data_IF_303398005407
#
_entry.id   IF_303398005407
#
_cell.length_a   1.000
_cell.length_b   1.000
_cell.length_c   1.000
_cell.angle_alpha   90.00
_cell.angle_beta   90.00
_cell.angle_gamma   90.00
#
_symmetry.space_group_name_H-M   'P 1'
#
loop_
_entity.id
_entity.type
_entity.pdbx_description
1 polymer ?
#
# COMPACT_ATOMS: atom_id res chain seq x y z
N UNK A 1 49.11 1.02 -55.09
CA UNK A 1 48.32 2.39 -54.02
C UNK A 1 46.92 2.12 -54.23
N UNK A 2 46.20 1.76 -54.79
CA UNK A 2 44.75 1.87 -54.92
C UNK A 2 44.35 0.72 -53.56
N UNK A 3 44.93 -0.49 -52.56
CA UNK A 3 44.59 -0.85 -51.60
C UNK A 3 44.60 -0.13 -50.34
N UNK A 4 45.72 1.00 -50.11
CA UNK A 4 45.73 1.41 -49.17
C UNK A 4 44.47 2.56 -48.93
N UNK A 5 43.80 3.12 -49.69
CA UNK A 5 42.98 3.98 -50.16
C UNK A 5 41.57 3.46 -49.51
N UNK A 6 41.01 2.07 -49.78
CA UNK A 6 40.47 1.36 -49.31
C UNK A 6 40.04 1.50 -47.77
N UNK A 7 41.19 1.19 -47.14
CA UNK A 7 41.18 1.02 -46.21
C UNK A 7 41.55 2.03 -45.41
N UNK A 8 41.86 3.55 -45.52
CA UNK A 8 42.17 4.62 -45.01
C UNK A 8 40.05 4.82 -45.41
N UNK A 9 39.74 5.04 -46.30
CA UNK A 9 37.92 4.58 -46.15
C UNK A 9 36.60 4.22 -45.15
N UNK A 10 37.47 3.08 -44.61
CA UNK A 10 36.84 2.33 -43.95
C UNK A 10 36.83 2.55 -42.19
N UNK A 11 38.23 3.03 -41.82
CA UNK A 11 38.63 3.46 -40.54
C UNK A 11 37.02 4.28 -39.83
N UNK A 12 36.96 5.49 -41.12
CA UNK A 12 35.88 6.13 -39.91
C UNK A 12 34.58 5.40 -39.67
N UNK A 13 34.26 4.73 -40.36
CA UNK A 13 32.87 3.69 -40.31
C UNK A 13 33.02 2.70 -39.13
N UNK A 14 34.21 2.03 -38.70
CA UNK A 14 34.32 0.91 -37.64
C UNK A 14 34.30 2.21 -36.20
N UNK A 15 34.63 3.14 -35.83
CA UNK A 15 34.75 3.96 -35.33
C UNK A 15 33.58 4.64 -34.91
N UNK A 16 32.75 4.56 -35.26
CA UNK A 16 31.21 5.43 -35.30
C UNK A 16 30.07 4.03 -35.04
N UNK A 17 30.65 3.41 -35.09
CA UNK A 17 29.99 1.52 -34.78
C UNK A 17 29.95 1.15 -33.39
N UNK A 18 31.87 1.09 -32.93
CA UNK A 18 31.89 0.99 -31.65
C UNK A 18 31.45 2.51 -30.44
N UNK A 19 31.55 3.72 -31.00
CA UNK A 19 30.88 4.04 -30.31
C UNK A 19 29.48 4.42 -29.75
N UNK A 20 28.36 3.75 -30.88
CA UNK A 20 27.50 3.10 -30.51
C UNK A 20 27.17 2.51 -29.48
N UNK A 21 27.94 1.23 -29.79
CA UNK A 21 27.91 -0.14 -29.08
C UNK A 21 28.46 0.39 -27.82
N UNK A 22 29.24 1.08 -27.34
CA UNK A 22 29.32 1.36 -26.17
C UNK A 22 28.51 2.27 -25.38
N UNK A 23 27.57 3.43 -25.86
CA UNK A 23 26.66 3.39 -25.55
C UNK A 23 25.23 2.38 -24.99
N UNK A 24 25.06 1.76 -25.67
CA UNK A 24 24.08 0.72 -25.82
C UNK A 24 24.22 -0.02 -24.73
N UNK A 25 25.70 -0.69 -24.01
CA UNK A 25 26.15 -1.53 -23.30
C UNK A 25 26.18 -0.36 -22.08
N UNK A 26 26.66 0.94 -21.83
CA UNK A 26 26.11 1.61 -20.27
C UNK A 26 24.80 1.81 -20.22
N UNK A 27 23.74 2.21 -21.27
CA UNK A 27 22.66 2.39 -21.20
C UNK A 27 21.89 0.84 -20.45
N UNK A 28 22.31 -0.34 -21.33
CA UNK A 28 21.57 -1.75 -20.25
C UNK A 28 22.49 -2.19 -19.62
N UNK A 29 23.77 -1.55 -19.43
CA UNK A 29 23.86 -1.52 -17.34
C UNK A 29 23.58 -0.92 -16.63
N UNK A 30 23.34 0.23 -17.15
CA UNK A 30 22.32 1.42 -15.82
C UNK A 30 20.88 0.95 -15.65
N UNK A 31 20.60 0.63 -16.61
CA UNK A 31 19.16 -0.33 -16.65
C UNK A 31 18.64 -1.20 -16.16
N UNK A 32 19.99 -2.21 -15.55
CA UNK A 32 20.12 -3.21 -15.14
C UNK A 32 20.61 -3.29 -13.70
N UNK A 33 20.92 -1.93 -13.56
CA UNK A 33 21.85 -1.59 -11.94
C UNK A 33 20.55 -0.98 -11.17
N UNK A 34 19.52 -0.26 -12.17
CA UNK A 34 18.11 -0.19 -11.63
C UNK A 34 16.77 -0.70 -11.39
N UNK A 35 16.99 -1.88 -12.41
CA UNK A 35 15.99 -3.11 -12.20
C UNK A 35 16.14 -3.86 -10.80
N UNK A 36 17.25 -3.79 -10.82
CA UNK A 36 18.37 -4.68 -9.45
C UNK A 36 17.82 -3.92 -8.34
N UNK A 37 18.15 -2.87 -8.15
CA UNK A 37 18.02 -1.73 -7.32
C UNK A 37 16.53 -1.82 -7.09
N UNK A 38 15.54 -1.84 -8.04
CA UNK A 38 14.08 -1.62 -7.41
C UNK A 38 13.96 -2.91 -6.98
N UNK A 39 14.17 -4.48 -7.49
CA UNK A 39 13.77 -5.58 -7.05
C UNK A 39 13.97 -5.29 -5.78
N UNK A 40 15.17 -5.26 -5.25
CA UNK A 40 15.86 -5.32 -4.02
C UNK A 40 14.94 -4.36 -2.72
N UNK A 41 14.70 -2.95 -3.79
CA UNK A 41 13.41 -2.70 -2.64
C UNK A 41 12.80 -2.62 -2.08
N UNK A 42 11.91 -3.50 -3.18
CA UNK A 42 10.40 -3.90 -2.74
C UNK A 42 10.46 -5.20 -2.39
N UNK A 43 11.24 -6.06 -2.84
CA UNK A 43 11.66 -7.19 -1.71
C UNK A 43 11.46 -6.80 -0.26
N UNK A 44 12.22 -6.22 0.12
CA UNK A 44 12.54 -6.03 1.44
C UNK A 44 11.29 -5.26 1.80
N UNK A 45 11.23 -4.02 1.50
CA UNK A 45 9.64 -3.31 1.81
C UNK A 45 8.64 -4.63 1.73
N UNK A 46 8.41 -5.28 1.42
CA UNK A 46 6.62 -6.34 1.00
C UNK A 46 7.26 -7.46 1.24
N UNK A 47 8.55 -7.79 2.19
CA UNK A 47 9.02 -9.01 3.46
C UNK A 47 8.59 -9.35 4.20
N UNK A 48 8.23 -10.79 4.63
CA UNK A 48 6.78 -11.07 5.67
C UNK A 48 8.36 -10.54 7.24
N UNK A 49 8.83 -10.07 7.11
CA UNK A 49 10.08 -9.42 8.50
C UNK A 49 9.31 -8.12 8.49
N UNK A 50 8.57 -7.85 7.96
CA UNK A 50 7.50 -6.21 8.57
C UNK A 50 6.51 -6.45 8.95
N UNK A 51 5.81 -8.03 8.99
CA UNK A 51 4.78 -8.16 9.28
C UNK A 51 3.29 -7.22 8.92
N UNK A 52 3.68 -6.48 7.64
CA UNK A 52 2.88 -5.36 6.49
C UNK A 52 3.30 -4.21 7.62
N UNK A 53 2.52 -2.94 7.16
CA UNK A 53 2.96 -1.40 7.60
C UNK A 53 1.57 -0.75 7.58
N UNK A 54 0.85 -0.77 8.41
CA UNK A 54 -0.10 -0.52 8.69
C UNK A 54 0.08 0.57 9.24
N UNK A 55 -0.23 1.73 9.76
CA UNK A 55 -0.08 2.84 9.97
C UNK A 55 -0.26 2.46 12.32
N UNK A 56 0.81 2.96 12.38
CA UNK A 56 1.50 2.96 13.80
C UNK A 56 1.90 1.43 13.89
N UNK A 57 2.09 0.79 13.01
CA UNK A 57 2.48 -0.77 13.23
C UNK A 57 4.08 -0.81 13.29
N UNK A 58 4.56 -2.00 14.48
CA UNK A 58 5.75 -1.95 14.28
C UNK A 58 6.88 -2.16 12.25
N UNK A 59 6.17 -2.95 11.55
CA UNK A 59 5.93 -2.92 10.40
C UNK A 59 6.07 -1.77 9.61
N UNK A 60 5.84 -0.71 10.15
CA UNK A 60 5.88 0.66 9.38
C UNK A 60 7.11 1.28 9.90
N UNK A 61 7.74 1.21 11.29
CA UNK A 61 8.81 1.62 11.73
C UNK A 61 9.91 1.29 11.10
N UNK A 62 9.80 -0.16 11.09
CA UNK A 62 11.04 -0.93 10.99
C UNK A 62 11.15 -0.05 8.58
N UNK A 63 10.11 -0.02 7.98
CA UNK A 63 9.88 0.55 6.79
C UNK A 63 10.60 1.85 6.40
N UNK A 64 9.76 2.60 7.66
CA UNK A 64 10.99 4.04 7.92
C UNK A 64 12.40 4.42 7.72
N UNK A 65 12.58 3.39 9.15
CA UNK A 65 14.33 3.46 9.16
C UNK A 65 14.84 3.20 8.01
N UNK A 66 14.52 1.61 7.23
CA UNK A 66 14.66 1.41 6.11
C UNK A 66 14.96 2.74 5.15
N UNK A 67 14.04 3.14 4.89
CA UNK A 67 13.74 4.54 3.88
C UNK A 67 14.74 5.78 4.53
N UNK A 68 15.30 6.28 5.59
CA UNK A 68 16.03 6.90 6.29
C UNK A 68 17.25 6.31 6.28
N UNK A 69 17.35 4.88 6.10
CA UNK A 69 19.07 4.61 6.00
C UNK A 69 19.30 4.45 4.35
N UNK A 70 18.26 4.24 3.61
CA UNK A 70 18.69 4.80 2.12
C UNK A 70 18.61 5.78 1.45
N UNK A 71 18.39 6.95 2.38
CA UNK A 71 18.69 8.48 2.36
C UNK A 71 19.71 9.16 3.13
N UNK A 72 20.57 8.39 3.92
CA UNK A 72 21.65 8.66 4.50
C UNK A 72 22.34 8.01 3.41
N UNK A 73 22.36 7.02 3.26
CA UNK A 73 23.39 6.29 2.12
C UNK A 73 23.44 7.20 0.39
N UNK A 74 22.34 7.76 0.39
CA UNK A 74 22.39 8.87 -1.35
C UNK A 74 23.22 10.02 -0.71
N UNK A 75 23.79 10.49 0.69
CA UNK A 75 23.59 11.87 0.85
C UNK A 75 22.77 13.08 1.27
N UNK A 76 21.41 12.46 1.31
CA UNK A 76 20.61 13.43 1.57
C UNK A 76 20.54 14.20 2.78
N UNK A 77 20.30 15.66 2.83
CA UNK A 77 19.73 16.36 3.83
C UNK A 77 18.62 15.84 4.93
N UNK A 78 18.54 15.77 6.12
CA UNK A 78 17.02 15.49 6.66
C UNK A 78 16.31 16.90 6.51
N UNK A 79 15.02 17.10 6.44
CA UNK A 79 14.13 17.88 6.43
C UNK A 79 12.70 17.79 7.65
N UNK A 80 12.70 16.88 8.44
CA UNK A 80 11.65 16.48 9.10
C UNK A 80 11.70 17.52 10.36
N UNK A 81 11.07 17.17 11.06
CA UNK A 81 10.97 17.68 12.42
C UNK A 81 11.89 17.04 13.76
N UNK A 82 12.09 16.16 13.43
CA UNK A 82 13.38 15.37 13.84
C UNK A 82 14.27 14.43 12.68
N UNK A 83 14.99 14.77 12.54
CA UNK A 83 15.74 14.92 11.41
C UNK A 83 15.48 14.01 10.14
N UNK A 84 15.17 13.00 9.53
CA UNK A 84 14.50 12.76 8.38
C UNK A 84 12.81 12.83 8.62
N UNK A 85 12.76 12.61 9.96
CA UNK A 85 10.72 12.14 10.48
C UNK A 85 10.08 13.66 10.56
N UNK A 86 8.63 12.84 9.98
CA UNK A 86 7.70 14.13 9.96
C UNK A 86 6.63 13.67 10.61
N UNK A 87 6.44 13.82 12.07
CA UNK A 87 4.88 13.14 12.65
C UNK A 87 3.79 14.17 12.08
N UNK A 88 2.75 13.27 12.11
CA UNK A 88 1.74 14.34 11.89
C UNK A 88 0.54 12.96 12.49
N UNK A 89 -0.71 13.73 12.95
CA UNK A 89 -1.38 12.76 13.70
C UNK A 89 -2.73 12.05 12.05
N UNK A 90 -3.37 10.90 12.60
CA UNK A 90 -3.86 9.97 11.86
C UNK A 90 -4.85 9.87 12.24
N UNK A 91 -6.46 9.97 11.74
CA UNK A 91 -7.47 9.32 12.96
C UNK A 91 -7.63 8.05 12.01
N UNK A 92 -7.66 6.89 13.17
CA UNK A 92 -7.62 5.78 12.71
C UNK A 92 -9.21 5.02 12.44
N UNK A 93 -9.85 5.81 12.78
CA UNK A 93 -11.62 5.41 12.01
C UNK A 93 -12.05 5.77 13.06
N UNK A 94 -13.33 5.04 13.87
CA UNK A 94 -14.53 5.00 14.85
C UNK A 94 -14.04 4.01 15.35
N UNK A 95 -14.46 3.99 16.92
CA UNK A 95 -14.09 2.90 17.81
C UNK A 95 -15.72 2.50 18.49
N UNK A 96 -15.80 1.33 18.34
CA UNK A 96 -17.47 0.29 18.85
C UNK A 96 -17.17 0.68 20.27
N UNK A 97 -18.07 1.27 20.84
CA UNK A 97 -18.49 2.26 22.05
C UNK A 97 -19.13 1.00 22.82
N UNK A 98 -18.72 1.48 23.71
CA UNK A 98 -19.13 -0.35 25.24
C UNK A 98 -21.13 0.20 25.15
N UNK A 99 -21.79 1.74 24.95
CA UNK A 99 -23.30 1.64 24.54
C UNK A 99 -23.58 1.01 22.81
N UNK A 100 -22.64 0.55 22.49
CA UNK A 100 -23.51 0.11 21.09
C UNK A 100 -23.99 -0.98 21.22
N UNK A 101 -25.42 -0.98 20.92
CA UNK A 101 -27.01 -1.76 20.85
C UNK A 101 -27.56 -2.41 20.15
N UNK A 102 -27.74 -3.67 19.85
CA UNK A 102 -28.76 -3.68 18.55
C UNK A 102 -29.94 -4.76 18.98
N UNK A 103 -31.27 -3.89 18.87
CA UNK A 103 -32.57 -4.61 19.11
C UNK A 103 -33.24 -4.50 18.08
N UNK A 104 -33.75 -6.30 18.09
CA UNK A 104 -34.53 -6.53 17.01
C UNK A 104 -35.69 -7.32 17.89
N UNK A 105 -37.13 -6.75 17.57
CA UNK A 105 -38.31 -7.34 18.16
C UNK A 105 -38.42 -7.65 19.61
N UNK A 106 -37.51 -6.91 20.45
CA UNK A 106 -37.07 -6.67 21.77
C UNK A 106 -36.30 -7.64 22.21
N UNK A 107 -35.52 -8.52 21.27
CA UNK A 107 -34.14 -9.22 21.53
C UNK A 107 -32.66 -8.18 21.23
N UNK A 108 -32.06 -8.50 22.17
CA UNK A 108 -31.09 -7.70 22.64
C UNK A 108 -29.90 -8.76 21.79
N UNK A 109 -28.97 -8.34 20.78
CA UNK A 109 -27.99 -8.69 19.91
C UNK A 109 -26.63 -8.58 20.71
N UNK A 110 -25.59 -9.67 20.60
CA UNK A 110 -24.18 -9.95 20.98
C UNK A 110 -23.83 -8.88 19.59
N UNK A 111 -23.16 -7.84 19.93
CA UNK A 111 -21.91 -7.11 19.42
C UNK A 111 -20.51 -8.53 19.05
N UNK A 112 -20.45 -8.59 17.49
CA UNK A 112 -18.99 -9.19 16.93
C UNK A 112 -19.95 -10.70 16.74
N UNK A 113 -21.18 -11.05 17.90
CA UNK A 113 -20.92 -12.72 17.65
C UNK A 113 -22.43 -12.66 16.54
N UNK A 114 -23.51 -11.46 16.76
CA UNK A 114 -24.71 -11.52 16.19
C UNK A 114 -24.96 -10.17 14.93
N UNK A 115 -23.57 -9.46 15.49
CA UNK A 115 -23.93 -8.07 14.63
C UNK A 115 -22.31 -7.30 15.01
N UNK A 116 -21.80 -6.32 13.76
CA UNK A 116 -20.90 -5.20 13.81
C UNK A 116 -21.30 -4.08 13.22
N UNK A 117 -21.21 -3.06 13.73
CA UNK A 117 -21.47 -1.69 12.85
C UNK A 117 -20.02 -1.36 12.30
N UNK A 118 -20.43 -1.33 10.90
CA UNK A 118 -19.41 -0.90 9.62
C UNK A 118 -18.80 0.68 10.04
N UNK A 119 -17.46 0.80 10.08
CA UNK A 119 -16.79 1.79 10.63
C UNK A 119 -16.86 3.14 9.92
N UNK A 120 -17.99 2.89 8.93
CA UNK A 120 -18.62 4.17 8.28
C UNK A 120 -19.94 4.51 8.49
N UNK A 121 -20.65 4.11 9.94
CA UNK A 121 -21.46 4.29 10.65
C UNK A 121 -22.08 5.37 11.00
N UNK A 122 -22.75 5.78 11.06
CA UNK A 122 -23.66 7.37 11.70
C UNK A 122 -23.37 7.05 13.44
N UNK A 123 -22.83 7.81 13.98
CA UNK A 123 -22.85 7.82 15.41
C UNK A 123 -24.10 8.65 15.28
N UNK A 124 -25.29 7.67 15.35
CA UNK A 124 -27.18 8.26 15.48
C UNK A 124 -27.49 6.75 16.50
N UNK A 125 -28.72 6.95 17.26
CA UNK A 125 -29.70 5.93 17.59
C UNK A 125 -30.75 6.08 16.96
N UNK A 126 -31.61 4.88 16.35
CA UNK A 126 -32.66 5.17 15.31
C UNK A 126 -33.28 3.62 15.63
N UNK A 127 -34.67 4.06 15.91
CA UNK A 127 -35.68 3.10 16.28
C UNK A 127 -36.76 3.36 15.19
N UNK A 128 -37.36 2.20 14.36
CA UNK A 128 -38.36 1.99 13.23
C UNK A 128 -38.77 0.45 12.72
N UNK A 129 -39.50 1.06 12.13
CA UNK A 129 -39.51 -0.72 11.01
C UNK A 129 -38.63 -0.71 9.95
N UNK A 130 -37.91 -1.89 9.70
CA UNK A 130 -36.67 -1.47 8.03
C UNK A 130 -36.90 -2.56 7.55
N UNK A 131 -36.95 -3.17 6.58
CA UNK A 131 -36.31 -4.07 5.70
C UNK A 131 -35.09 -4.64 5.69
N UNK A 132 -34.64 -5.37 6.06
CA UNK A 132 -33.30 -5.84 5.31
C UNK A 132 -32.75 -5.96 4.72
N UNK A 133 -33.39 -5.92 3.37
CA UNK A 133 -33.24 -5.93 1.83
C UNK A 133 -33.28 -4.28 1.18
N UNK A 134 -33.41 -3.40 2.05
CA UNK A 134 -33.65 -1.79 1.25
C UNK A 134 -32.48 -0.58 2.23
N UNK A 135 -31.97 -0.22 1.60
CA UNK A 135 -30.98 0.78 1.81
C UNK A 135 -31.88 2.50 2.60
N UNK A 136 -32.99 2.13 3.10
CA UNK A 136 -33.20 3.58 3.32
C UNK A 136 -32.83 4.33 4.18
N UNK A 137 -33.02 5.85 3.54
CA UNK A 137 -33.06 6.87 4.43
C UNK A 137 -33.20 6.80 5.99
N UNK A 138 -32.31 7.15 6.51
CA UNK A 138 -32.68 7.07 8.34
C UNK A 138 -33.07 6.01 8.91
N UNK A 139 -32.84 5.31 7.87
CA UNK A 139 -33.14 3.75 8.64
C UNK A 139 -31.80 2.89 8.46
N UNK A 140 -31.63 2.08 9.61
CA UNK A 140 -30.00 0.85 9.76
C UNK A 140 -30.24 0.49 8.35
N UNK A 141 -29.01 -0.10 7.94
CA UNK A 141 -28.70 -0.66 6.87
C UNK A 141 -28.40 -2.09 6.96
N UNK A 142 -28.70 -3.02 6.88
CA UNK A 142 -28.39 -4.40 7.06
C UNK A 142 -27.79 -4.87 6.02
N UNK A 143 -26.05 -6.11 6.20
CA UNK A 143 -25.14 -6.13 5.11
C UNK A 143 -25.15 -7.68 5.73
N UNK A 144 -25.43 -8.67 5.17
CA UNK A 144 -25.17 -9.90 4.96
C UNK A 144 -23.60 -10.18 4.78
N UNK A 145 -23.05 -10.47 5.64
CA UNK A 145 -21.48 -10.77 6.19
C UNK A 145 -21.20 -12.05 5.22
N UNK A 146 -21.92 -13.03 4.58
CA UNK A 146 -21.72 -14.37 3.70
C UNK A 146 -21.81 -13.35 2.29
N UNK A 147 -22.56 -12.31 1.92
CA UNK A 147 -22.58 -11.72 0.91
C UNK A 147 -21.50 -11.10 0.35
N UNK A 148 -20.61 -10.43 1.26
CA UNK A 148 -19.81 -9.35 1.08
C UNK A 148 -18.82 -10.10 1.47
N UNK A 149 -18.26 -11.43 2.37
CA UNK A 149 -17.49 -11.74 2.34
C UNK A 149 -16.95 -12.82 0.56
N UNK A 150 -18.55 -13.04 -0.20
CA UNK A 150 -18.00 -13.91 -1.58
C UNK A 150 -17.75 -12.74 -2.66
N UNK A 151 -18.33 -11.49 -2.76
CA UNK A 151 -18.14 -10.35 -3.59
C UNK A 151 -16.96 -9.88 -3.04
N UNK A 152 -16.14 -9.75 -2.36
CA UNK A 152 -14.46 -9.59 -2.08
C UNK A 152 -13.52 -10.50 -1.85
N UNK A 153 -14.13 -11.90 -2.18
CA UNK A 153 -13.16 -13.18 -2.06
C UNK A 153 -11.87 -13.03 -2.53
N UNK A 154 -11.51 -12.38 -3.73
CA UNK A 154 -10.26 -11.68 -4.55
C UNK A 154 -9.82 -10.69 -4.48
N UNK A 155 -10.16 -10.23 -2.95
CA UNK A 155 -9.79 -8.79 -2.57
C UNK A 155 -8.77 -9.28 -1.26
N UNK A 156 -7.18 -8.95 -1.32
CA UNK A 156 -6.62 -9.21 -0.48
C UNK A 156 -6.38 -8.31 0.84
N UNK A 157 -7.15 -7.50 0.32
CA UNK A 157 -7.11 -6.23 1.59
C UNK A 157 -8.67 -6.01 2.17
N UNK A 158 -9.74 -7.14 1.97
CA UNK A 158 -10.70 -7.32 2.67
C UNK A 158 -10.39 -7.64 3.69
N UNK A 159 -10.63 -7.25 5.03
CA UNK A 159 -10.72 -8.11 6.21
C UNK A 159 -12.35 -7.55 7.33
N UNK A 160 -13.12 -8.68 7.05
CA UNK A 160 -13.94 -8.21 7.97
C UNK A 160 -14.16 -8.37 9.68
N UNK A 161 -12.84 -8.57 9.69
CA UNK A 161 -12.42 -9.09 11.64
C UNK A 161 -10.75 -7.92 11.31
N UNK A 162 -11.00 -6.75 11.34
CA UNK A 162 -10.17 -5.97 12.36
C UNK A 162 -10.92 -5.29 12.79
N UNK A 163 -11.33 -5.80 14.28
CA UNK A 163 -11.70 -5.30 15.53
C UNK A 163 -10.22 -5.16 15.99
N UNK A 164 -9.40 -3.76 16.15
CA UNK A 164 -8.38 -3.92 16.73
C UNK A 164 -9.19 -2.74 17.36
N UNK A 165 -9.79 -3.26 18.91
CA UNK A 165 -10.20 -2.42 20.33
C UNK A 165 -8.59 -2.72 20.97
#
# INVERSE_FOLDING_TARGET
MKKWIAILLFIPLLSEAQSKRKLRIAEVKETTAIITNLKKHVQFLASDALEGRRTGSKGEILAMEYIIDQYKQMGLTPKGVNGFMQEFEINEGKQIDANNHLKIEGKSLHLVDDYFPLAFSALKTVKGNTAAALNEANLPWFKDLAELLEENKTNPHFDTIVLPW
#
